data_IF_743693380346
#
_entry.id   IF_743693380346
#
_cell.length_a   1.000
_cell.length_b   1.000
_cell.length_c   1.000
_cell.angle_alpha   90.00
_cell.angle_beta   90.00
_cell.angle_gamma   90.00
#
_symmetry.space_group_name_H-M   'P 1'
#
loop_
_entity.id
_entity.type
_entity.pdbx_description
1 polymer ?
#
# COMPACT_ATOMS: atom_id res chain seq x y z
N UNK A 1 22.54 15.46 3.97
CA UNK A 1 22.09 16.23 2.73
C UNK A 1 22.43 17.75 3.63
N UNK A 2 23.51 18.70 2.96
CA UNK A 2 23.68 20.14 3.28
C UNK A 2 23.00 21.15 2.78
N UNK A 3 22.24 22.28 3.60
CA UNK A 3 21.49 23.42 2.90
C UNK A 3 22.48 24.58 2.47
N UNK A 4 22.18 24.50 1.15
CA UNK A 4 23.49 25.55 0.64
C UNK A 4 23.31 26.76 0.78
N UNK A 5 22.05 26.92 1.68
CA UNK A 5 22.13 28.26 2.70
C UNK A 5 22.11 28.86 3.75
N UNK A 6 22.45 27.95 4.48
CA UNK A 6 22.46 28.20 6.06
C UNK A 6 23.90 27.32 6.66
N UNK A 7 24.22 26.64 5.22
CA UNK A 7 25.09 25.31 6.03
C UNK A 7 24.88 24.10 6.78
N UNK A 8 23.37 23.97 7.21
CA UNK A 8 23.21 23.05 8.11
C UNK A 8 22.79 21.62 7.48
N UNK A 9 22.90 20.55 8.14
CA UNK A 9 22.94 19.25 7.87
C UNK A 9 21.74 18.55 8.66
N UNK A 10 21.30 18.02 7.58
CA UNK A 10 20.61 17.33 7.41
C UNK A 10 20.56 15.54 7.08
N UNK A 11 20.02 14.84 8.35
CA UNK A 11 20.64 13.64 8.01
C UNK A 11 18.74 12.94 8.32
N UNK A 12 18.76 11.42 8.04
CA UNK A 12 17.54 11.17 7.99
C UNK A 12 18.03 9.37 8.60
N UNK A 13 17.22 9.17 9.79
CA UNK A 13 17.96 8.27 10.12
C UNK A 13 16.57 6.41 9.10
N UNK A 14 15.93 6.77 8.72
CA UNK A 14 14.90 5.48 8.02
C UNK A 14 16.32 4.50 7.27
N UNK A 15 16.13 3.39 8.56
CA UNK A 15 17.19 2.14 7.75
C UNK A 15 16.10 1.60 6.90
N UNK A 16 15.28 1.40 6.74
CA UNK A 16 14.62 0.81 5.99
C UNK A 16 13.26 0.91 4.92
N UNK A 17 12.59 0.57 3.99
CA UNK A 17 11.14 0.78 3.31
C UNK A 17 10.12 0.09 3.95
N UNK A 18 10.09 0.40 5.03
CA UNK A 18 8.87 -0.22 6.16
C UNK A 18 8.97 0.14 7.27
N UNK A 19 10.12 1.35 7.80
CA UNK A 19 10.32 1.93 9.26
C UNK A 19 10.28 3.39 8.83
N UNK A 20 9.64 4.16 9.26
CA UNK A 20 9.59 5.48 9.34
C UNK A 20 10.78 6.33 9.54
N UNK A 21 11.18 6.87 9.07
CA UNK A 21 12.58 7.73 9.92
C UNK A 21 12.38 9.50 10.35
N UNK A 22 12.71 10.29 10.84
CA UNK A 22 13.03 11.32 10.94
C UNK A 22 13.92 11.89 10.48
N UNK A 23 13.88 13.05 10.13
CA UNK A 23 14.62 14.35 10.11
C UNK A 23 15.60 14.94 10.93
N UNK A 24 16.48 14.47 11.34
CA UNK A 24 17.47 15.77 12.19
C UNK A 24 18.26 16.57 11.54
N UNK A 25 17.92 17.85 12.25
CA UNK A 25 18.96 19.15 11.80
C UNK A 25 20.03 19.25 12.43
N UNK A 26 21.13 19.66 11.91
CA UNK A 26 22.38 20.04 12.82
C UNK A 26 23.10 21.19 11.83
N UNK A 27 23.52 21.82 13.26
CA UNK A 27 24.24 22.98 12.50
C UNK A 27 25.74 22.66 12.05
N UNK A 28 26.21 23.76 11.48
CA UNK A 28 27.72 22.85 11.30
C UNK A 28 28.72 23.28 12.02
N UNK A 29 28.58 23.25 13.60
CA UNK A 29 29.30 22.72 14.45
C UNK A 29 28.55 21.53 15.27
N UNK A 30 28.06 20.85 14.29
CA UNK A 30 27.09 19.64 14.74
C UNK A 30 26.07 19.43 15.93
N UNK A 31 25.77 20.52 16.31
CA UNK A 31 24.38 20.44 17.50
C UNK A 31 23.03 20.66 16.77
N UNK A 32 22.26 19.41 17.35
CA UNK A 32 20.94 19.22 17.08
C UNK A 32 20.04 20.63 16.64
N UNK A 33 19.67 20.88 15.94
CA UNK A 33 18.16 22.40 16.17
C UNK A 33 17.15 21.90 15.87
N UNK A 34 17.30 20.80 15.73
CA UNK A 34 15.27 20.33 15.60
C UNK A 34 15.38 18.63 14.79
N UNK A 35 14.60 18.34 15.60
CA UNK A 35 13.94 17.06 14.57
C UNK A 35 12.68 16.99 14.09
N UNK A 36 11.84 16.43 12.78
CA UNK A 36 11.22 16.20 12.52
C UNK A 36 10.39 14.88 12.54
N UNK A 37 9.58 14.76 13.42
CA UNK A 37 9.44 13.51 13.34
C UNK A 37 8.59 12.67 12.29
N UNK A 38 9.23 10.97 12.23
CA UNK A 38 8.17 10.10 11.35
C UNK A 38 7.69 11.13 9.91
N UNK A 39 9.31 11.50 9.31
CA UNK A 39 8.77 12.34 8.06
C UNK A 39 8.44 11.17 6.50
N UNK A 40 8.43 10.06 7.15
CA UNK A 40 7.92 8.98 6.22
C UNK A 40 8.92 8.20 6.20
N UNK A 41 8.83 7.10 5.22
CA UNK A 41 9.60 5.74 4.75
C UNK A 41 10.57 6.32 3.78
N UNK A 42 11.98 6.33 4.15
CA UNK A 42 13.46 6.50 3.94
C UNK A 42 13.32 8.07 2.57
N UNK A 43 13.59 9.23 3.52
CA UNK A 43 13.06 10.19 2.39
C UNK A 43 14.91 10.29 2.16
N UNK A 44 14.93 9.72 0.91
CA UNK A 44 15.93 9.77 -0.01
C UNK A 44 16.65 11.40 -0.93
N UNK A 45 15.19 12.04 -0.72
CA UNK A 45 15.60 13.68 -0.94
C UNK A 45 15.32 14.77 -0.32
N UNK A 46 15.92 15.39 0.21
CA UNK A 46 15.39 17.23 0.65
C UNK A 46 15.58 17.82 -0.13
N UNK A 47 14.77 19.07 -0.06
CA UNK A 47 14.79 19.97 -1.27
C UNK A 47 15.15 21.34 -0.35
N UNK A 48 15.68 22.13 -0.45
CA UNK A 48 16.13 23.46 -0.10
C UNK A 48 15.37 24.67 -0.62
N UNK A 49 15.12 25.75 -0.49
CA UNK A 49 14.09 26.75 -0.54
C UNK A 49 15.01 28.24 -0.17
N UNK A 50 15.31 28.82 -0.25
CA UNK A 50 16.07 30.85 -0.11
C UNK A 50 14.44 31.01 0.05
N UNK A 51 13.68 30.81 0.18
CA UNK A 51 12.13 31.54 0.29
C UNK A 51 11.81 31.14 1.47
N UNK A 52 11.77 32.14 2.39
CA UNK A 52 10.71 32.37 3.80
C UNK A 52 9.25 31.80 4.01
N UNK A 53 8.75 30.45 4.25
CA UNK A 53 7.47 29.70 4.67
C UNK A 53 6.94 30.98 4.79
N UNK A 54 5.62 31.67 3.95
CA UNK A 54 4.96 32.46 4.43
C UNK A 54 4.32 31.69 5.80
N UNK A 55 4.50 31.77 7.12
CA UNK A 55 3.63 31.02 7.85
C UNK A 55 2.85 32.28 8.18
N UNK A 56 0.84 31.93 7.12
CA UNK A 56 0.11 31.82 7.01
C UNK A 56 -0.09 30.84 8.38
N UNK A 57 -0.25 30.84 9.65
CA UNK A 57 -0.96 29.37 10.39
C UNK A 57 -2.44 29.57 9.88
N UNK A 58 -2.24 28.64 8.41
CA UNK A 58 -3.81 28.45 8.51
C UNK A 58 -4.15 27.62 9.37
N UNK A 59 -5.36 27.69 10.55
CA UNK A 59 -5.90 26.87 11.48
C UNK A 59 -7.22 26.28 10.61
N UNK A 60 -7.22 26.63 9.44
CA UNK A 60 -7.89 25.58 8.15
C UNK A 60 -6.77 24.54 7.70
N UNK A 61 -7.54 23.75 7.94
CA UNK A 61 -6.84 22.44 6.67
C UNK A 61 -6.50 23.44 5.22
N UNK A 62 -5.39 23.22 4.63
CA UNK A 62 -5.15 23.61 3.23
C UNK A 62 -6.35 23.36 2.34
N UNK A 63 -6.60 24.28 1.40
CA UNK A 63 -7.44 24.49 0.48
C UNK A 63 -7.12 23.82 -0.62
N UNK A 64 -6.08 23.23 -0.83
CA UNK A 64 -5.09 22.33 -1.65
C UNK A 64 -5.37 20.94 -1.51
N UNK A 65 -5.81 20.78 -2.70
CA UNK A 65 -5.98 19.10 -2.64
C UNK A 65 -4.70 17.78 -2.41
N UNK A 66 -5.46 16.74 -1.08
CA UNK A 66 -4.30 16.07 -0.74
C UNK A 66 -3.28 15.43 -2.50
N UNK A 67 -2.07 15.32 -2.47
CA UNK A 67 -0.96 14.54 -3.49
C UNK A 67 -1.47 13.51 -3.11
N UNK A 68 -1.83 12.43 -2.19
CA UNK A 68 -2.43 11.16 -2.22
C UNK A 68 -3.67 10.94 -1.20
N UNK A 69 -4.04 9.76 -1.89
CA UNK A 69 -5.15 9.17 -1.00
C UNK A 69 -4.76 9.22 0.41
N UNK A 70 -5.89 10.02 0.87
CA UNK A 70 -6.33 10.03 2.64
C UNK A 70 -6.98 8.61 3.42
N UNK A 71 -7.62 8.46 2.56
CA UNK A 71 -8.26 7.12 3.23
C UNK A 71 -8.18 5.20 2.60
N UNK A 72 -8.03 4.45 3.94
CA UNK A 72 -8.25 3.05 3.44
C UNK A 72 -9.77 2.97 3.90
N UNK A 73 -10.52 2.13 2.72
CA UNK A 73 -11.92 1.74 3.09
C UNK A 73 -12.18 0.22 3.07
N UNK A 74 -11.00 -0.06 2.58
CA UNK A 74 -11.45 -1.68 2.80
C UNK A 74 -9.57 -2.11 2.44
N UNK A 75 -9.07 -3.34 3.47
CA UNK A 75 -7.81 -4.11 3.01
C UNK A 75 -8.04 -5.35 3.35
N UNK A 76 -8.38 -6.28 2.41
CA UNK A 76 -8.13 -7.47 2.77
C UNK A 76 -7.08 -8.13 1.91
N UNK A 77 -6.22 -8.38 2.28
CA UNK A 77 -4.76 -9.48 2.02
C UNK A 77 -5.30 -10.72 1.89
N UNK A 78 -4.52 -11.17 0.69
CA UNK A 78 -4.76 -12.54 0.59
C UNK A 78 -3.54 -12.90 0.85
N UNK A 79 -3.50 -14.58 1.20
CA UNK A 79 -2.40 -15.02 1.56
C UNK A 79 -1.04 -14.92 1.21
N UNK A 80 0.38 -14.77 1.73
CA UNK A 80 1.37 -14.73 1.38
C UNK A 80 2.58 -14.13 2.21
N UNK A 81 3.63 -14.46 1.42
CA UNK A 81 4.97 -14.43 2.57
C UNK A 81 5.20 -13.14 3.70
N UNK A 82 4.34 -11.76 3.29
CA UNK A 82 4.59 -10.88 4.26
C UNK A 82 3.40 -10.61 5.16
N UNK A 83 2.51 -11.74 5.22
CA UNK A 83 1.00 -11.96 5.78
C UNK A 83 1.50 -11.97 7.71
N UNK A 84 0.58 -11.24 8.65
CA UNK A 84 0.94 -10.82 9.92
C UNK A 84 2.45 -10.76 10.43
N UNK A 85 2.48 -9.36 9.35
CA UNK A 85 3.71 -8.48 9.75
C UNK A 85 3.41 -6.90 9.89
N UNK A 86 4.04 -6.02 10.09
CA UNK A 86 3.37 -5.03 9.86
C UNK A 86 3.38 -4.43 8.36
N UNK A 87 4.35 -5.34 7.43
CA UNK A 87 4.22 -5.12 6.09
C UNK A 87 2.36 -5.29 5.84
N UNK A 88 1.77 -6.11 6.34
CA UNK A 88 0.22 -6.42 5.80
C UNK A 88 -0.75 -6.00 7.17
N UNK A 89 -0.20 -4.60 7.86
CA UNK A 89 -0.72 -3.40 8.79
C UNK A 89 -1.37 -4.54 10.23
N UNK A 90 -0.48 -5.55 10.07
CA UNK A 90 -0.81 -6.88 11.10
C UNK A 90 0.38 -6.68 12.69
N UNK A 91 -0.12 -6.58 13.92
CA UNK A 91 0.47 -6.53 14.99
C UNK A 91 0.01 -7.99 15.70
N UNK A 92 0.80 -8.54 16.71
CA UNK A 92 -0.13 -9.96 17.43
C UNK A 92 -1.42 -9.91 17.95
N UNK A 93 -2.55 -10.04 17.72
CA UNK A 93 -3.84 -10.45 18.50
C UNK A 93 -4.79 -8.77 17.79
N UNK A 94 -4.28 -8.05 16.53
CA UNK A 94 -5.18 -7.27 15.88
C UNK A 94 -6.23 -7.99 15.26
N UNK A 95 -7.68 -7.29 15.80
CA UNK A 95 -8.69 -7.92 14.78
C UNK A 95 -9.13 -7.26 13.60
N UNK A 96 -9.87 -7.71 12.62
CA UNK A 96 -10.02 -6.70 11.18
C UNK A 96 -10.28 -5.03 10.82
N UNK A 97 -10.85 -5.05 11.88
CA UNK A 97 -10.64 -3.60 12.04
C UNK A 97 -9.78 -2.68 12.87
N UNK A 98 -8.67 -3.22 13.55
CA UNK A 98 -7.45 -2.31 13.80
C UNK A 98 -6.66 -2.98 12.94
N UNK A 99 -6.56 -4.08 12.07
CA UNK A 99 -5.54 -3.75 10.77
C UNK A 99 -6.19 -3.01 9.91
N UNK A 100 -7.55 -3.02 9.84
CA UNK A 100 -7.54 -1.75 8.67
C UNK A 100 -7.10 -0.11 9.04
N UNK A 101 -7.56 -0.23 10.52
CA UNK A 101 -6.91 1.21 10.99
C UNK A 101 -5.39 1.12 10.99
N UNK A 102 -4.60 0.53 11.36
CA UNK A 102 -3.46 0.61 11.13
C UNK A 102 -3.03 0.44 9.49
N UNK A 103 -3.60 -0.29 8.54
CA UNK A 103 -3.39 -0.05 6.80
C UNK A 103 -3.66 1.35 7.15
N UNK A 104 -4.65 1.91 7.39
CA UNK A 104 -5.19 3.86 7.12
C UNK A 104 -4.05 4.43 7.48
N UNK A 105 -3.23 4.72 8.66
CA UNK A 105 -2.06 4.87 9.08
C UNK A 105 -0.81 4.21 8.53
N UNK A 106 -0.49 3.34 8.33
CA UNK A 106 0.14 2.95 7.09
C UNK A 106 0.63 3.56 5.88
N UNK A 107 -0.50 4.04 4.86
CA UNK A 107 -0.74 4.46 3.75
C UNK A 107 -0.68 5.91 4.17
N UNK A 108 -1.08 6.72 4.79
CA UNK A 108 -0.96 8.22 5.28
C UNK A 108 0.61 8.22 5.39
N UNK A 109 1.16 7.41 6.05
CA UNK A 109 2.90 7.14 6.36
C UNK A 109 3.60 6.84 4.89
N UNK A 110 3.03 7.16 4.51
CA UNK A 110 3.51 6.09 3.10
C UNK A 110 4.21 5.09 2.81
N UNK A 111 3.47 4.06 3.71
CA UNK A 111 4.20 2.73 3.70
C UNK A 111 4.04 1.89 2.47
N UNK A 112 4.69 0.61 2.38
CA UNK A 112 4.63 -0.42 1.93
C UNK A 112 3.37 -1.12 2.10
N UNK A 113 2.20 -1.68 1.92
CA UNK A 113 1.44 -2.49 2.24
C UNK A 113 1.26 -4.01 0.88
N UNK A 114 1.86 -4.96 1.33
CA UNK A 114 1.33 -6.41 0.87
C UNK A 114 -0.03 -6.41 0.61
N UNK A 115 -0.36 -6.58 -0.57
CA UNK A 115 -1.49 -7.68 -0.91
C UNK A 115 -2.04 -9.10 -0.85
N UNK A 116 -0.50 -9.66 -0.73
CA UNK A 116 -0.23 -10.98 -1.20
C UNK A 116 -0.56 -11.67 -2.09
N UNK A 117 -1.10 -12.91 -2.38
CA UNK A 117 -1.53 -13.44 -3.82
C UNK A 117 -2.86 -13.11 -4.37
N UNK A 118 -3.07 -13.76 -5.22
CA UNK A 118 -4.64 -13.83 -5.80
C UNK A 118 -5.43 -12.93 -5.23
N UNK A 119 -5.90 -11.92 -5.62
CA UNK A 119 -7.71 -11.18 -5.02
C UNK A 119 -7.15 -10.85 -3.59
N UNK A 120 -6.35 -10.56 -3.16
CA UNK A 120 -5.64 -9.92 -2.20
C UNK A 120 -6.00 -8.46 -2.65
N UNK A 121 -6.75 -7.01 -1.90
CA UNK A 121 -7.17 -5.81 -2.74
C UNK A 121 -6.97 -4.63 -1.51
N UNK A 122 -6.82 -3.74 -2.24
CA UNK A 122 -7.06 -2.42 -0.69
C UNK A 122 -7.81 -1.52 -1.43
N UNK A 123 -9.17 -1.16 -0.57
CA UNK A 123 -9.79 0.25 -1.24
C UNK A 123 -9.10 1.87 -1.08
N UNK A 124 -8.76 2.33 -1.64
CA UNK A 124 -8.26 3.72 -1.46
C UNK A 124 -9.25 5.45 -1.91
N UNK A 125 -9.58 6.02 -0.94
CA UNK A 125 -10.51 7.47 -1.14
C UNK A 125 -9.21 8.43 -1.49
N UNK A 126 -9.72 9.42 -2.13
CA UNK A 126 -9.00 10.99 -2.39
C UNK A 126 -10.41 11.77 -1.36
N UNK A 127 -9.54 12.51 -1.18
CA UNK A 127 -10.27 14.25 -0.50
C UNK A 127 -10.83 15.08 -1.81
N UNK A 128 -10.67 14.97 -2.89
CA UNK A 128 -11.23 15.52 -3.92
C UNK A 128 -11.36 14.65 -5.45
N UNK A 129 -12.19 14.83 -6.43
CA UNK A 129 -11.95 14.14 -7.68
C UNK A 129 -10.79 14.08 -8.25
N UNK A 130 -10.07 12.96 -8.06
CA UNK A 130 -9.05 12.58 -9.45
C UNK A 130 -9.64 12.60 -11.05
N UNK A 131 -8.79 13.97 -11.49
CA UNK A 131 -9.18 14.51 -12.88
C UNK A 131 -9.16 14.16 -13.58
N UNK A 132 -9.70 12.82 -14.79
CA UNK A 132 -9.43 11.89 -16.22
C UNK A 132 -8.69 13.32 -17.02
N UNK A 133 -8.14 13.04 -17.16
CA UNK A 133 -7.48 14.52 -18.41
C UNK A 133 -6.88 13.87 -19.37
N UNK A 134 -7.15 13.60 -20.64
CA UNK A 134 -7.21 13.17 -22.08
C UNK A 134 -5.82 13.38 -21.88
N UNK A 135 -4.61 11.98 -22.29
CA UNK A 135 -3.21 12.11 -22.50
C UNK A 135 -2.22 12.60 -21.54
N UNK A 136 -2.76 13.20 -20.31
CA UNK A 136 -1.89 12.86 -19.12
C UNK A 136 -2.22 11.48 -18.35
N UNK A 137 -1.07 11.73 -17.33
CA UNK A 137 -1.36 10.88 -16.09
C UNK A 137 -2.19 11.15 -14.94
N UNK A 138 -3.12 10.68 -14.72
CA UNK A 138 -4.51 11.71 -13.89
C UNK A 138 -3.32 10.59 -11.97
N UNK A 139 -3.19 9.61 -11.67
CA UNK A 139 -2.61 8.93 -10.79
C UNK A 139 -1.60 8.62 -11.22
N UNK A 140 -0.97 8.03 -10.38
CA UNK A 140 0.60 7.19 -10.18
C UNK A 140 0.14 5.88 -8.48
N UNK A 141 0.26 4.67 -9.03
CA UNK A 141 0.54 3.79 -7.89
C UNK A 141 2.02 3.45 -7.91
N UNK A 142 2.35 2.84 -6.64
CA UNK A 142 4.12 2.42 -6.48
C UNK A 142 3.92 1.24 -5.98
N UNK A 143 4.52 0.18 -6.47
CA UNK A 143 4.92 -1.34 -6.19
C UNK A 143 6.33 -1.46 -6.25
N UNK A 144 6.52 -2.73 -5.92
CA UNK A 144 7.55 -3.16 -5.63
C UNK A 144 8.68 -3.91 -7.07
N UNK A 145 8.55 -3.52 -7.81
CA UNK A 145 9.00 -3.65 -8.87
C UNK A 145 10.37 -3.68 -9.24
N UNK A 146 11.22 -4.62 -9.74
CA UNK A 146 12.49 -4.69 -9.92
C UNK A 146 12.84 -5.74 -11.75
N UNK A 147 13.90 -5.70 -12.01
CA UNK A 147 13.97 -6.65 -13.13
C UNK A 147 13.49 -8.07 -13.09
N UNK A 148 13.20 -8.19 -14.06
CA UNK A 148 12.88 -9.86 -13.94
C UNK A 148 11.70 -10.03 -12.74
N UNK A 149 11.01 -9.48 -11.97
CA UNK A 149 9.68 -9.51 -11.14
C UNK A 149 8.89 -8.64 -11.17
N UNK A 150 7.73 -8.54 -11.48
CA UNK A 150 6.57 -7.49 -11.79
C UNK A 150 5.83 -8.22 -10.01
N UNK A 151 4.87 -7.71 -9.77
CA UNK A 151 3.77 -8.06 -9.03
C UNK A 151 2.43 -6.95 -9.63
N UNK A 152 1.74 -7.92 -10.72
CA UNK A 152 0.86 -6.62 -11.21
C UNK A 152 -0.44 -6.64 -10.92
N UNK A 153 -1.50 -5.78 -10.58
CA UNK A 153 -2.54 -5.42 -9.98
C UNK A 153 -3.55 -5.05 -10.75
N UNK A 154 -4.79 -5.77 -11.04
CA UNK A 154 -5.85 -5.10 -11.53
C UNK A 154 -5.99 -3.39 -10.79
N UNK A 155 -6.35 -2.50 -11.71
CA UNK A 155 -7.34 -1.34 -10.78
C UNK A 155 -8.30 -1.11 -11.82
N UNK A 156 -8.91 -1.15 -10.46
CA UNK A 156 -10.29 -0.17 -11.06
C UNK A 156 -10.68 1.30 -9.84
N UNK A 157 -11.14 1.59 -10.75
CA UNK A 157 -11.93 3.60 -9.96
C UNK A 157 -13.30 3.50 -10.65
N UNK A 158 -13.77 4.01 -9.05
CA UNK A 158 -14.88 4.52 -8.87
C UNK A 158 -15.02 6.02 -8.43
N UNK A 159 -16.06 6.81 -8.94
CA UNK A 159 -16.41 8.47 -8.67
C UNK A 159 -17.92 7.96 -8.19
N UNK A 160 -17.69 8.90 -6.94
CA UNK A 160 -18.65 9.11 -6.04
C UNK A 160 -19.86 9.71 -6.80
N UNK A 161 -20.98 8.94 -7.34
CA UNK A 161 -21.78 9.65 -8.14
C UNK A 161 -22.75 10.36 -6.97
N UNK A 162 -22.98 9.35 -6.04
CA UNK A 162 -24.18 9.96 -4.87
C UNK A 162 -23.81 10.76 -3.84
N UNK A 163 -22.58 11.45 -4.02
CA UNK A 163 -21.91 11.94 -3.13
C UNK A 163 -22.18 11.31 -1.46
N UNK A 164 -22.57 10.31 -1.15
CA UNK A 164 -22.08 9.77 -0.11
C UNK A 164 -20.59 9.28 0.66
N UNK A 165 -19.72 10.10 -0.10
CA UNK A 165 -18.89 9.71 0.44
C UNK A 165 -18.45 7.84 0.67
N UNK A 166 -18.56 7.29 0.40
CA UNK A 166 -18.35 6.03 0.35
C UNK A 166 -18.39 5.33 -0.97
N UNK A 167 -17.23 3.97 -1.37
CA UNK A 167 -16.92 3.57 -2.57
C UNK A 167 -18.08 2.31 -2.79
N UNK A 168 -19.48 2.98 -2.50
CA UNK A 168 -20.20 1.93 -3.47
C UNK A 168 -21.32 2.45 -4.39
N UNK A 169 -20.50 3.44 -5.44
CA UNK A 169 -20.48 3.31 -6.75
C UNK A 169 -20.24 2.56 -8.29
N UNK A 170 -20.61 2.76 -8.96
CA UNK A 170 -20.17 1.39 -10.05
C UNK A 170 -18.59 1.97 -10.12
N UNK A 171 -17.97 0.19 -10.41
CA UNK A 171 -16.41 0.25 -10.50
C UNK A 171 -16.00 0.04 -11.68
N UNK A 172 -15.15 0.67 -12.13
CA UNK A 172 -14.30 0.42 -13.29
C UNK A 172 -13.21 0.02 -13.39
N UNK A 173 -12.75 -1.58 -14.04
CA UNK A 173 -11.22 -1.79 -14.58
C UNK A 173 -10.37 -0.84 -15.70
N UNK A 174 -9.60 -0.03 -15.19
CA UNK A 174 -8.68 0.56 -16.01
C UNK A 174 -8.32 -0.48 -16.92
N UNK A 175 -7.99 -0.47 -18.23
CA UNK A 175 -7.59 -1.53 -19.72
C UNK A 175 -6.43 -1.27 -19.40
N UNK A 176 -5.45 -2.47 -18.71
CA UNK A 176 -3.97 -2.41 -18.83
C UNK A 176 -3.51 -3.22 -20.02
N UNK A 177 -2.06 -3.66 -19.62
CA UNK A 177 -1.39 -4.22 -21.03
C UNK A 177 -1.72 -5.46 -21.81
N UNK A 178 -2.25 -6.88 -20.47
CA UNK A 178 -3.46 -7.58 -20.80
C UNK A 178 -4.62 -7.75 -20.93
N UNK A 179 -5.65 -6.22 -20.74
CA UNK A 179 -6.75 -6.93 -20.93
C UNK A 179 -7.37 -7.20 -21.96
N UNK A 180 -7.16 -7.31 -22.85
CA UNK A 180 -7.59 -7.89 -24.51
C UNK A 180 -6.97 -9.01 -24.45
N UNK A 181 -6.18 -9.81 -23.76
CA UNK A 181 -5.61 -10.82 -24.29
C UNK A 181 -6.46 -11.85 -23.90
N UNK A 182 -6.40 -13.18 -24.70
CA UNK A 182 -7.61 -14.13 -24.74
C UNK A 182 -6.59 -15.27 -23.34
N UNK A 183 -6.07 -15.18 -22.87
CA UNK A 183 -5.35 -15.89 -21.70
C UNK A 183 -6.19 -15.04 -20.18
N UNK A 184 -6.41 -14.06 -20.11
CA UNK A 184 -6.89 -13.53 -19.02
C UNK A 184 -8.44 -14.30 -18.56
N UNK A 185 -8.64 -14.37 -17.92
CA UNK A 185 -9.76 -15.49 -17.04
C UNK A 185 -10.83 -14.19 -15.78
N UNK A 186 -11.67 -13.87 -16.92
CA UNK A 186 -12.59 -12.56 -15.98
C UNK A 186 -13.67 -13.37 -14.65
N UNK A 187 -13.87 -12.99 -14.27
CA UNK A 187 -14.53 -13.76 -13.06
C UNK A 187 -14.69 -15.22 -12.50
N UNK A 188 -12.98 -14.95 -12.02
CA UNK A 188 -11.73 -15.78 -11.83
C UNK A 188 -12.26 -15.75 -10.27
N UNK A 189 -12.51 -16.98 -9.74
CA UNK A 189 -12.61 -17.34 -7.98
C UNK A 189 -11.63 -18.44 -7.70
N UNK A 190 -10.89 -17.71 -6.68
CA UNK A 190 -10.08 -18.38 -5.41
C UNK A 190 -10.74 -18.99 -3.97
N UNK A 191 -10.08 -19.76 -3.63
CA UNK A 191 -10.38 -19.80 -2.32
C UNK A 191 -9.70 -20.64 -1.40
N UNK A 192 -8.66 -19.25 -0.60
CA UNK A 192 -8.03 -19.97 0.04
C UNK A 192 -8.13 -21.08 1.86
N UNK A 193 -7.68 -21.62 1.99
CA UNK A 193 -7.94 -22.31 3.12
C UNK A 193 -6.85 -22.28 4.37
N UNK A 194 -7.09 -21.96 5.45
CA UNK A 194 -6.32 -21.50 6.71
C UNK A 194 -5.40 -23.31 6.79
N UNK A 195 -4.11 -22.75 6.91
CA UNK A 195 -3.39 -24.07 7.49
C UNK A 195 -3.20 -24.91 8.89
N UNK A 196 -3.35 -26.19 8.67
CA UNK A 196 -2.87 -26.58 10.16
C UNK A 196 -1.90 -27.05 10.00
N UNK A 197 -0.87 -26.81 10.18
CA UNK A 197 -0.32 -26.47 11.31
C UNK A 197 -0.46 -25.04 10.75
N UNK A 198 -0.32 -24.00 12.02
CA UNK A 198 -0.24 -22.62 11.11
C UNK A 198 1.08 -21.99 10.16
N UNK A 199 1.60 -22.89 10.30
CA UNK A 199 3.20 -22.39 9.66
C UNK A 199 3.40 -23.62 8.35
N UNK A 200 2.04 -24.55 7.98
CA UNK A 200 2.65 -25.12 6.60
C UNK A 200 1.83 -24.14 5.40
N UNK A 201 1.86 -24.94 4.15
CA UNK A 201 1.80 -24.65 2.89
C UNK A 201 -0.23 -24.00 2.99
N UNK A 202 -0.44 -22.64 2.84
CA UNK A 202 -1.81 -22.33 2.36
C UNK A 202 -2.23 -23.18 1.06
N UNK A 203 -3.44 -24.39 1.81
CA UNK A 203 -3.91 -24.73 0.15
C UNK A 203 -5.16 -23.89 -0.63
N UNK A 204 -5.03 -23.71 -1.53
CA UNK A 204 -6.13 -23.37 -2.51
C UNK A 204 -7.09 -23.89 -3.52
N UNK A 205 -8.26 -24.15 -3.75
CA UNK A 205 -8.94 -24.21 -4.75
C UNK A 205 -9.62 -22.94 -6.05
N UNK A 206 -9.76 -23.09 -7.17
CA UNK A 206 -10.47 -22.09 -8.14
C UNK A 206 -11.51 -22.69 -8.62
N UNK A 207 -12.48 -21.65 -9.46
CA UNK A 207 -13.66 -22.21 -10.30
C UNK A 207 -13.64 -22.38 -11.37
N UNK A 208 -12.07 -22.85 -11.50
CA UNK A 208 -11.69 -23.40 -13.37
C UNK A 208 -11.56 -25.13 -12.76
N UNK A 209 -11.83 -25.60 -11.46
CA UNK A 209 -11.16 -27.04 -10.76
C UNK A 209 -9.81 -27.32 -10.73
N UNK A 210 -9.39 -26.13 -10.21
CA UNK A 210 -7.68 -26.47 -10.39
C UNK A 210 -7.51 -25.99 -8.73
N UNK A 211 -6.09 -26.99 -8.10
CA UNK A 211 -6.51 -26.65 -6.82
C UNK A 211 -4.55 -26.60 -6.85
N UNK A 212 -4.29 -25.87 -5.57
CA UNK A 212 -3.05 -25.46 -5.26
C UNK A 212 -2.36 -25.49 -3.86
N UNK A 213 -1.32 -24.60 -3.67
CA UNK A 213 -0.87 -24.29 -2.61
C UNK A 213 0.16 -22.89 -2.67
N UNK A 214 -0.09 -22.09 -1.64
CA UNK A 214 1.20 -21.36 -1.66
C UNK A 214 2.29 -21.74 -0.82
N UNK A 215 3.42 -21.92 -1.35
CA UNK A 215 4.14 -22.70 -0.54
C UNK A 215 5.16 -21.93 0.63
N UNK A 216 5.75 -22.73 1.57
CA UNK A 216 6.91 -21.97 2.75
C UNK A 216 7.81 -21.72 1.88
N UNK A 217 8.22 -20.48 2.15
CA UNK A 217 10.07 -20.18 1.63
C UNK A 217 10.76 -19.93 3.19
N UNK A 218 12.38 -19.70 2.55
CA UNK A 218 13.21 -20.16 3.22
C UNK A 218 13.50 -18.65 4.30
N UNK A 219 12.93 -17.47 3.98
CA UNK A 219 13.08 -16.48 4.25
C UNK A 219 12.36 -15.53 5.51
N UNK A 220 10.92 -15.83 5.45
CA UNK A 220 9.73 -15.40 6.23
C UNK A 220 9.32 -16.97 6.45
N UNK A 221 10.36 -17.08 7.72
CA UNK A 221 9.65 -18.80 8.40
C UNK A 221 8.90 -18.62 9.76
N UNK A 222 9.09 -17.78 10.24
CA UNK A 222 8.24 -17.39 11.56
C UNK A 222 6.66 -16.87 11.31
N UNK A 223 6.53 -16.30 10.45
CA UNK A 223 4.84 -15.72 10.49
C UNK A 223 3.88 -17.06 9.44
N UNK A 224 2.53 -17.05 9.54
CA UNK A 224 1.80 -17.72 9.10
C UNK A 224 1.31 -17.14 7.70
N UNK A 225 1.51 -17.75 6.44
CA UNK A 225 1.18 -17.06 5.69
C UNK A 225 -0.51 -16.31 5.62
N UNK A 226 -0.83 -17.14 6.37
CA UNK A 226 -2.76 -16.93 6.27
C UNK A 226 -2.93 -15.99 7.10
N UNK A 227 -3.70 -14.92 6.72
CA UNK A 227 -4.24 -13.69 7.20
C UNK A 227 -4.76 -14.53 9.03
N UNK A 228 -4.25 -14.21 10.11
CA UNK A 228 -4.69 -14.58 11.33
C UNK A 228 -5.88 -14.14 11.75
N UNK A 229 -6.12 -12.58 11.31
CA UNK A 229 -7.57 -12.29 11.65
C UNK A 229 -8.64 -12.08 10.51
N UNK A 230 -8.83 -13.31 9.95
CA UNK A 230 -9.79 -13.62 9.06
C UNK A 230 -10.62 -15.27 9.41
N UNK A 231 -11.75 -15.90 8.63
CA UNK A 231 -12.22 -16.95 9.06
C UNK A 231 -11.22 -18.19 8.45
N UNK A 232 -11.63 -19.61 8.38
CA UNK A 232 -11.18 -20.84 7.86
C UNK A 232 -10.89 -21.33 6.36
N UNK A 233 -12.00 -19.68 5.57
CA UNK A 233 -11.81 -19.99 4.57
C UNK A 233 -11.64 -18.53 4.33
N UNK A 234 -10.98 -18.34 3.05
CA UNK A 234 -11.34 -16.62 2.25
C UNK A 234 -11.51 -16.99 0.92
N UNK A 235 -12.44 -16.30 0.20
CA UNK A 235 -12.80 -16.12 -1.50
C UNK A 235 -12.93 -15.16 -1.77
N UNK A 236 -11.76 -14.95 -3.07
CA UNK A 236 -11.66 -13.88 -3.57
C UNK A 236 -12.25 -13.69 -4.96
N UNK A 237 -12.52 -12.86 -5.32
CA UNK A 237 -13.06 -13.00 -7.44
C UNK A 237 -12.61 -11.59 -7.83
N UNK A 238 -12.06 -11.68 -9.37
CA UNK A 238 -11.59 -10.62 -9.79
C UNK A 238 -11.16 -11.26 -11.13
N UNK A 239 -10.43 -10.36 -11.87
CA UNK A 239 -9.52 -10.81 -13.31
C UNK A 239 -8.22 -11.35 -12.75
N UNK A 240 -7.88 -12.67 -13.95
CA UNK A 240 -6.63 -13.79 -12.93
C UNK A 240 -6.25 -13.27 -14.39
N UNK A 241 -4.85 -12.47 -14.87
CA UNK A 241 -3.80 -11.89 -15.56
C UNK A 241 -2.97 -13.61 -16.22
N UNK A 242 -2.94 -13.48 -16.85
CA UNK A 242 -1.25 -14.30 -17.50
C UNK A 242 -0.30 -14.71 -16.70
N UNK A 243 0.29 -16.01 -16.71
CA UNK A 243 1.35 -16.26 -15.67
C UNK A 243 2.65 -15.36 -16.06
N UNK A 244 3.36 -14.71 -15.26
CA UNK A 244 4.73 -14.58 -16.01
C UNK A 244 5.79 -15.17 -16.56
#
# INVERSE_FOLDING_TARGET
>A
HVNPYNGNVYITDAYNYTVTGDVLCFNPQGELQFRLNDVGINPNTVVFSDKTSLSEVNTGEPDVPSAFAGKVWEYTPAPGQFINTVTSAYKEGFTAGQVLAYADEQIKKRSLLTLGGFGGNITLGFDHTVKNIAGAYDFKIYGNVYEGSSEPGIVLVSKDVNNNGLPDDEWYELAGSEYRSDKVIQEYEITYYRPVPLLANVRWIDNQGREGSIPRNSFHKENSYYPLWMDDKITFRGTLLPNN
#
